data_IF_239548552511
#
_entry.id   IF_239548552511
#
_cell.length_a   1.000
_cell.length_b   1.000
_cell.length_c   1.000
_cell.angle_alpha   90.00
_cell.angle_beta   90.00
_cell.angle_gamma   90.00
#
_symmetry.space_group_name_H-M   'P 1'
#
loop_
_entity.id
_entity.type
_entity.pdbx_description
1 polymer ?
#
# COMPACT_ATOMS: atom_id res chain seq x y z
N UNK A 1 -8.80 55.23 9.66
CA UNK A 1 -7.68 54.72 8.43
C UNK A 1 -7.79 53.37 9.04
N UNK A 2 -8.40 52.61 8.82
CA UNK A 2 -8.47 50.87 8.46
C UNK A 2 -9.21 49.84 8.47
N UNK A 3 -10.67 50.24 7.02
CA UNK A 3 -11.35 49.33 7.18
C UNK A 3 -11.89 48.98 5.94
N UNK A 4 -10.94 49.14 4.85
CA UNK A 4 -10.63 48.65 3.25
C UNK A 4 -10.69 47.24 3.21
N UNK A 5 -9.68 46.28 3.69
CA UNK A 5 -9.78 45.31 3.71
C UNK A 5 -10.90 44.20 3.64
N UNK A 6 -11.56 44.20 4.75
CA UNK A 6 -12.73 43.64 5.07
C UNK A 6 -13.95 43.84 3.91
N UNK A 7 -14.23 45.07 3.70
CA UNK A 7 -15.23 45.06 2.47
C UNK A 7 -15.08 44.59 1.26
N UNK A 8 -13.34 44.79 0.85
CA UNK A 8 -12.99 44.07 -0.39
C UNK A 8 -13.30 42.47 -0.18
N UNK A 9 -13.39 41.93 1.01
CA UNK A 9 -13.65 40.66 1.03
C UNK A 9 -15.29 40.12 0.66
N UNK A 10 -16.18 40.90 0.82
CA UNK A 10 -17.72 40.64 0.81
C UNK A 10 -17.92 41.14 -0.60
N UNK A 11 -17.20 41.64 -1.59
CA UNK A 11 -17.57 42.72 -2.63
C UNK A 11 -16.84 41.75 -3.90
N UNK A 12 -16.29 40.67 -3.53
CA UNK A 12 -15.29 39.14 -4.40
C UNK A 12 -15.13 38.55 -3.95
N UNK A 13 -15.95 37.51 -3.73
CA UNK A 13 -15.53 36.02 -3.01
C UNK A 13 -14.75 35.18 -3.62
N UNK A 14 -14.53 35.50 -4.69
CA UNK A 14 -13.38 34.92 -5.98
C UNK A 14 -11.70 35.09 -5.26
N UNK A 15 -11.83 36.49 -4.98
CA UNK A 15 -10.16 36.79 -4.23
C UNK A 15 -9.78 36.10 -2.79
N UNK A 16 -11.34 35.43 -1.86
CA UNK A 16 -10.92 34.83 -0.82
C UNK A 16 -10.52 33.21 -0.99
N UNK A 17 -10.25 32.65 -2.23
CA UNK A 17 -9.87 31.28 -2.91
C UNK A 17 -8.55 31.36 -2.99
N UNK A 18 -7.70 31.70 -2.16
CA UNK A 18 -6.16 31.51 -1.88
C UNK A 18 -6.06 30.97 -0.66
N UNK A 19 -6.60 29.61 -0.38
CA UNK A 19 -6.37 28.77 0.32
C UNK A 19 -5.85 27.03 0.09
N UNK A 20 -4.53 27.28 -0.06
CA UNK A 20 -3.57 25.67 -0.36
C UNK A 20 -4.64 24.45 -0.23
N UNK A 21 -5.33 24.44 -2.01
CA UNK A 21 -5.68 23.29 -2.06
C UNK A 21 -4.77 22.45 -3.08
N UNK A 22 -3.97 21.75 -2.18
CA UNK A 22 -2.85 20.40 -2.53
C UNK A 22 -3.78 19.27 -2.26
N UNK A 23 -4.73 19.27 -1.47
CA UNK A 23 -5.14 18.08 -2.03
C UNK A 23 -6.19 18.19 -3.31
N UNK A 24 -5.65 16.88 -3.95
CA UNK A 24 -6.45 16.70 -5.54
C UNK A 24 -5.69 17.09 -6.80
N UNK A 25 -4.61 16.77 -6.73
CA UNK A 25 -3.47 16.38 -7.73
C UNK A 25 -4.20 14.44 -8.14
N UNK A 26 -4.64 14.61 -7.94
CA UNK A 26 -5.83 12.96 -8.63
C UNK A 26 -5.48 12.91 -10.09
N UNK A 27 -4.28 13.54 -10.98
CA UNK A 27 -4.46 12.77 -12.09
C UNK A 27 -4.11 11.29 -11.78
N UNK A 28 -5.12 10.79 -12.40
CA UNK A 28 -4.87 9.57 -12.92
C UNK A 28 -4.01 9.23 -14.14
N UNK A 29 -2.99 9.81 -13.95
CA UNK A 29 -2.08 8.78 -14.91
C UNK A 29 -2.24 7.44 -15.33
N UNK A 30 -3.23 7.24 -15.68
CA UNK A 30 -3.52 5.92 -16.38
C UNK A 30 -2.89 6.13 -17.42
N UNK A 31 -1.05 5.12 -17.28
CA UNK A 31 -0.29 4.93 -18.06
C UNK A 31 -1.08 3.54 -18.84
N UNK A 32 -0.76 3.70 -20.49
CA UNK A 32 -0.95 2.96 -20.97
C UNK A 32 -0.85 1.04 -20.16
N UNK A 33 0.10 1.08 -19.32
CA UNK A 33 0.59 -0.13 -18.59
C UNK A 33 -0.49 -0.18 -17.44
N UNK A 34 -1.13 0.42 -16.96
CA UNK A 34 -2.37 0.42 -15.86
C UNK A 34 -4.01 0.31 -16.64
N UNK A 35 -4.07 0.62 -17.37
CA UNK A 35 -4.75 0.63 -18.64
C UNK A 35 -4.81 -0.76 -19.06
N UNK A 36 -3.90 -1.61 -19.46
CA UNK A 36 -3.40 -3.23 -19.63
C UNK A 36 -3.64 -3.75 -18.68
N UNK A 37 -2.94 -3.81 -17.64
CA UNK A 37 -3.30 -4.27 -16.41
C UNK A 37 -4.55 -4.44 -16.10
N UNK A 38 -5.33 -3.07 -15.65
CA UNK A 38 -7.01 -3.38 -15.82
C UNK A 38 -7.76 -4.26 -16.66
N UNK A 39 -7.68 -4.07 -18.03
CA UNK A 39 -8.24 -5.29 -18.85
C UNK A 39 -8.07 -6.48 -18.82
N UNK A 40 -6.74 -6.75 -18.00
CA UNK A 40 -6.07 -8.39 -18.32
C UNK A 40 -6.93 -8.63 -17.15
N UNK A 41 -6.26 -7.83 -15.79
CA UNK A 41 -7.10 -8.10 -14.58
C UNK A 41 -8.83 -8.60 -15.03
N UNK A 42 -9.34 -7.97 -15.22
CA UNK A 42 -11.02 -7.90 -15.85
C UNK A 42 -11.47 -9.43 -16.48
N UNK A 43 -10.65 -9.68 -17.97
CA UNK A 43 -10.24 -10.99 -18.72
C UNK A 43 -10.35 -11.94 -17.27
N UNK A 44 -9.50 -11.76 -16.34
CA UNK A 44 -9.28 -13.17 -15.53
C UNK A 44 -9.80 -13.06 -14.00
N UNK A 45 -10.73 -12.34 -13.78
CA UNK A 45 -12.29 -12.46 -12.82
C UNK A 45 -13.25 -13.19 -14.12
N UNK A 46 -13.44 -13.64 -15.21
CA UNK A 46 -13.99 -14.20 -15.74
C UNK A 46 -13.81 -15.69 -16.00
N UNK A 47 -12.14 -15.67 -15.57
CA UNK A 47 -11.91 -17.38 -15.47
C UNK A 47 -11.91 -17.67 -14.03
N UNK A 48 -11.97 -19.32 -13.87
CA UNK A 48 -12.29 -19.95 -12.47
C UNK A 48 -11.25 -19.51 -11.49
N UNK A 49 -11.94 -19.53 -10.51
CA UNK A 49 -10.86 -19.07 -9.08
C UNK A 49 -9.28 -19.73 -8.74
N UNK A 50 -9.21 -21.25 -9.71
CA UNK A 50 -7.92 -21.97 -9.31
C UNK A 50 -7.41 -21.47 -11.00
N UNK A 51 -7.81 -20.79 -11.95
CA UNK A 51 -6.96 -20.13 -12.80
C UNK A 51 -6.26 -18.66 -12.41
N UNK A 52 -6.92 -18.14 -11.72
CA UNK A 52 -6.63 -16.73 -11.19
C UNK A 52 -5.52 -17.13 -10.48
N UNK A 53 -5.58 -17.66 -9.19
CA UNK A 53 -5.25 -17.85 -7.99
C UNK A 53 -3.40 -18.25 -8.58
N UNK A 54 -3.61 -19.50 -9.88
CA UNK A 54 -2.72 -20.16 -10.69
C UNK A 54 -1.90 -18.84 -11.28
N UNK A 55 -2.32 -17.82 -12.16
CA UNK A 55 -2.16 -16.90 -13.13
C UNK A 55 -0.85 -15.70 -12.20
N UNK A 56 -1.24 -15.65 -10.67
CA UNK A 56 -0.97 -14.71 -9.48
C UNK A 56 -0.06 -15.71 -9.10
N UNK A 57 0.29 -16.90 -8.69
CA UNK A 57 1.14 -17.28 -7.80
C UNK A 57 2.58 -17.63 -9.28
N UNK A 58 1.79 -18.23 -10.21
CA UNK A 58 3.12 -19.02 -11.70
C UNK A 58 2.89 -17.93 -12.44
N UNK A 59 3.80 -17.31 -13.61
CA UNK A 59 5.21 -17.72 -13.20
C UNK A 59 5.82 -16.35 -12.23
N UNK A 60 5.47 -15.61 -12.17
CA UNK A 60 6.00 -14.18 -11.53
C UNK A 60 5.93 -13.86 -10.46
N UNK A 61 5.05 -14.34 -9.48
CA UNK A 61 4.74 -14.19 -7.93
C UNK A 61 4.60 -12.57 -8.10
N UNK A 62 3.69 -12.15 -8.96
CA UNK A 62 3.50 -10.88 -9.62
C UNK A 62 3.46 -9.87 -8.30
N UNK A 63 2.49 -10.42 -7.88
CA UNK A 63 1.74 -9.63 -6.66
C UNK A 63 2.64 -9.19 -5.58
N UNK A 64 3.93 -10.51 -5.07
CA UNK A 64 4.77 -10.10 -3.96
C UNK A 64 5.80 -9.65 -4.42
N UNK A 65 5.95 -9.50 -6.17
CA UNK A 65 7.03 -8.49 -6.21
C UNK A 65 6.75 -6.66 -5.86
N UNK A 66 5.17 -6.74 -6.68
CA UNK A 66 4.85 -5.58 -6.68
C UNK A 66 4.47 -5.06 -5.00
N UNK A 67 4.36 -5.71 -4.30
CA UNK A 67 4.52 -5.52 -2.60
C UNK A 67 6.04 -5.55 -2.34
N UNK A 68 6.84 -6.12 -2.41
CA UNK A 68 8.76 -5.33 -2.36
C UNK A 68 9.27 -4.21 -2.52
N UNK A 69 8.70 -3.63 -3.93
CA UNK A 69 8.85 -2.71 -4.67
C UNK A 69 7.98 -1.55 -4.24
N UNK A 70 6.80 -1.69 -3.27
CA UNK A 70 5.99 -0.80 -3.01
C UNK A 70 5.14 -0.09 -3.85
N UNK A 71 4.44 -0.71 -4.78
CA UNK A 71 3.69 -0.64 -6.18
C UNK A 71 1.98 -0.75 -5.04
N UNK A 72 1.80 0.27 -3.84
CA UNK A 72 0.95 0.63 -3.78
C UNK A 72 -0.19 0.49 -4.57
N UNK A 73 -0.38 1.26 -5.56
CA UNK A 73 -1.39 1.80 -6.33
C UNK A 73 -2.00 -0.04 -7.04
N UNK A 74 -0.77 -0.62 -7.31
CA UNK A 74 -1.01 -2.01 -8.29
C UNK A 74 -2.15 -2.84 -7.18
N UNK A 75 -1.25 -3.26 -5.79
CA UNK A 75 -1.46 -3.60 -4.93
C UNK A 75 -2.81 -3.48 -4.23
N UNK A 76 -3.15 -2.58 -4.38
CA UNK A 76 -4.02 -1.67 -3.74
C UNK A 76 -5.84 -2.36 -4.22
N UNK A 77 -5.44 -2.21 -5.78
CA UNK A 77 -6.21 -2.70 -7.38
C UNK A 77 -6.73 -4.31 -6.82
N UNK A 78 -5.45 -4.96 -6.53
CA UNK A 78 -6.01 -6.08 -6.72
C UNK A 78 -6.38 -6.90 -5.33
N UNK A 79 -5.98 -6.39 -4.19
CA UNK A 79 -6.53 -6.93 -3.06
C UNK A 79 -8.02 -6.25 -2.94
N UNK A 80 -8.10 -5.30 -3.70
CA UNK A 80 -9.69 -4.41 -3.54
C UNK A 80 -10.56 -5.15 -4.26
N UNK A 81 -10.24 -5.64 -5.34
CA UNK A 81 -10.94 -6.43 -6.12
C UNK A 81 -11.47 -8.25 -5.88
N UNK A 82 -10.07 -8.55 -4.65
CA UNK A 82 -10.07 -9.80 -4.43
C UNK A 82 -9.13 -10.09 -2.94
N UNK A 83 -9.74 -9.45 -2.46
CA UNK A 83 -9.82 -9.61 -0.51
C UNK A 83 -9.09 -11.22 -0.11
N UNK A 84 -9.03 -11.74 -0.54
CA UNK A 84 -8.63 -13.01 -0.51
C UNK A 84 -6.71 -13.36 -0.60
N UNK A 85 -6.57 -12.42 -1.80
CA UNK A 85 -5.26 -12.57 -2.22
C UNK A 85 -4.34 -12.43 -0.83
N UNK A 86 -4.73 -11.61 -0.05
CA UNK A 86 -3.91 -11.11 1.04
C UNK A 86 -3.51 -12.33 1.79
N UNK A 87 -4.01 -13.44 2.03
CA UNK A 87 -3.40 -14.69 2.92
C UNK A 87 -2.64 -15.70 1.72
N UNK A 88 -2.68 -15.53 0.64
CA UNK A 88 -1.76 -16.14 -0.60
C UNK A 88 -0.48 -16.29 0.38
N UNK A 89 0.52 -16.78 0.28
CA UNK A 89 1.64 -17.52 0.31
C UNK A 89 2.82 -17.77 -0.90
N UNK A 90 3.99 -16.66 -0.39
CA UNK A 90 5.25 -16.92 -1.96
C UNK A 90 5.73 -18.57 -1.19
N UNK A 91 7.30 -19.26 -1.66
CA UNK A 91 7.24 -20.42 -2.01
C UNK A 91 7.82 -20.00 -0.32
N UNK A 92 7.98 -19.51 0.61
CA UNK A 92 8.67 -19.58 1.92
C UNK A 92 7.29 -19.38 3.20
N UNK A 93 6.26 -19.91 2.66
CA UNK A 93 5.19 -19.12 3.57
C UNK A 93 4.97 -17.74 3.87
N UNK A 94 5.54 -16.80 3.30
CA UNK A 94 4.98 -15.70 3.64
C UNK A 94 4.07 -15.14 2.89
N UNK A 95 2.63 -14.57 3.37
CA UNK A 95 1.86 -13.53 3.28
C UNK A 95 2.27 -12.76 2.62
N UNK A 96 1.33 -12.15 2.04
CA UNK A 96 1.19 -10.80 1.54
C UNK A 96 1.60 -9.70 2.95
N UNK A 97 0.94 -9.80 4.14
CA UNK A 97 1.18 -9.11 5.52
C UNK A 97 3.05 -9.39 5.87
N UNK A 98 3.27 -10.74 5.78
CA UNK A 98 4.44 -10.62 6.01
C UNK A 98 5.33 -9.68 5.10
N UNK A 99 5.46 -9.87 3.70
CA UNK A 99 5.75 -9.59 2.65
C UNK A 99 5.95 -7.39 2.89
N UNK A 100 4.71 -7.02 3.30
CA UNK A 100 4.47 -6.02 2.87
C UNK A 100 5.17 -5.22 4.64
N UNK A 101 5.27 -6.30 5.62
CA UNK A 101 5.75 -5.24 7.19
C UNK A 101 7.47 -5.83 6.66
N UNK A 102 8.11 -6.77 6.14
CA UNK A 102 9.34 -6.85 6.40
C UNK A 102 9.66 -6.12 5.34
N UNK A 103 9.17 -5.56 4.19
CA UNK A 103 9.80 -4.51 3.29
C UNK A 103 9.31 -2.78 3.73
N UNK A 104 8.33 -2.98 5.28
CA UNK A 104 8.58 -1.81 5.49
C UNK A 104 7.34 -0.79 4.35
N UNK A 105 6.39 -1.49 3.94
CA UNK A 105 5.32 -0.93 2.99
C UNK A 105 4.06 -0.24 3.75
N UNK A 106 4.02 0.65 4.54
CA UNK A 106 3.26 1.89 5.25
C UNK A 106 1.60 1.38 4.38
N UNK A 107 1.76 1.62 3.55
CA UNK A 107 0.60 2.32 2.89
C UNK A 107 -0.22 0.56 2.51
N UNK A 108 0.19 -0.02 1.95
CA UNK A 108 0.11 -1.44 1.36
C UNK A 108 -0.39 -2.33 2.67
N UNK A 109 0.32 -1.90 4.04
CA UNK A 109 -0.35 -2.65 5.22
C UNK A 109 -1.32 -1.82 5.83
N UNK A 110 -1.06 -0.53 5.83
CA UNK A 110 -2.59 0.54 6.37
C UNK A 110 -3.78 0.06 4.84
N UNK A 111 -3.83 -0.30 4.16
CA UNK A 111 -5.16 -0.76 3.05
C UNK A 111 -5.26 -2.13 3.37
N UNK A 112 -4.37 -3.12 3.83
CA UNK A 112 -4.76 -4.58 3.94
C UNK A 112 -5.60 -4.28 5.51
N UNK A 113 -4.97 -3.85 7.00
CA UNK A 113 -6.07 -3.62 7.64
C UNK A 113 -7.32 -3.00 7.47
N UNK A 114 -7.32 -2.08 6.58
CA UNK A 114 -9.05 -1.62 6.47
C UNK A 114 -9.50 -2.60 5.79
N UNK A 115 -9.48 -3.35 5.48
CA UNK A 115 -10.25 -5.04 5.10
C UNK A 115 -10.51 -5.68 6.40
N UNK A 116 -10.51 -5.54 7.70
CA UNK A 116 -10.82 -5.80 8.46
C UNK A 116 -11.00 -7.03 9.43
N UNK A 117 -9.49 -7.19 8.92
CA UNK A 117 -8.96 -8.54 9.33
C UNK A 117 -8.72 -8.84 10.97
N UNK A 118 -8.70 -10.33 11.32
CA UNK A 118 -8.88 -10.35 12.92
C UNK A 118 -7.67 -10.50 12.88
N UNK A 119 -7.08 -9.30 14.05
CA UNK A 119 -5.82 -9.47 14.14
C UNK A 119 -4.93 -10.40 14.96
N UNK A 120 -5.64 -11.24 15.58
CA UNK A 120 -5.24 -12.56 16.39
C UNK A 120 -4.87 -13.61 15.13
N UNK A 121 -5.99 -13.70 13.93
CA UNK A 121 -5.52 -14.52 13.09
C UNK A 121 -3.72 -13.89 12.04
N UNK A 122 -3.61 -12.50 12.30
CA UNK A 122 -2.11 -12.31 11.56
C UNK A 122 -1.23 -12.50 12.45
N UNK A 123 -1.39 -12.14 13.54
CA UNK A 123 -0.32 -12.20 14.54
C UNK A 123 -0.55 -13.91 14.62
N UNK A 124 -0.55 -14.80 14.49
CA UNK A 124 -1.33 -16.51 14.58
C UNK A 124 -0.35 -16.59 13.31
N UNK A 125 -0.49 -16.09 12.40
CA UNK A 125 0.25 -16.92 11.38
C UNK A 125 1.77 -16.72 11.14
N UNK A 126 2.51 -17.00 10.73
CA UNK A 126 3.97 -17.99 10.78
C UNK A 126 4.72 -18.53 9.50
N UNK A 127 5.72 -17.57 8.62
CA UNK A 127 6.33 -18.13 7.96
C UNK A 127 7.43 -19.62 8.55
N UNK A 128 7.83 -19.73 7.20
CA UNK A 128 8.65 -21.40 7.04
C UNK A 128 9.66 -21.25 8.04
N UNK A 129 10.51 -20.32 8.49
CA UNK A 129 11.30 -20.08 10.01
C UNK A 129 10.98 -19.35 11.01
N UNK A 130 9.25 -19.51 11.50
CA UNK A 130 8.54 -19.22 12.57
C UNK A 130 8.85 -17.81 12.99
N UNK A 131 9.04 -17.27 12.06
CA UNK A 131 8.31 -15.77 12.09
C UNK A 131 7.00 -15.14 11.86
N UNK A 132 6.51 -14.40 12.72
CA UNK A 132 5.37 -13.80 12.81
C UNK A 132 5.30 -12.35 12.00
N UNK A 133 4.59 -11.48 11.53
CA UNK A 133 4.60 -10.21 11.53
C UNK A 133 5.34 -9.06 12.52
N UNK A 134 5.77 -9.12 13.87
CA UNK A 134 6.10 -8.83 14.85
C UNK A 134 7.39 -8.94 14.59
N UNK A 135 8.23 -10.79 14.43
CA UNK A 135 9.34 -10.55 14.39
C UNK A 135 10.10 -9.92 13.36
N UNK A 136 9.32 -10.06 11.83
CA UNK A 136 9.70 -9.29 10.94
C UNK A 136 9.80 -7.87 10.98
N UNK A 137 8.76 -7.25 11.88
CA UNK A 137 8.38 -5.64 11.87
C UNK A 137 9.77 -5.03 12.58
N UNK A 138 10.11 -6.05 13.70
CA UNK A 138 11.34 -6.22 14.50
C UNK A 138 12.75 -6.41 13.67
N UNK A 139 13.03 -7.00 12.76
CA UNK A 139 13.85 -7.00 11.42
C UNK A 139 14.36 -5.51 11.04
N UNK A 140 15.64 -5.36 10.51
CA UNK A 140 15.96 -3.80 9.90
C UNK A 140 15.83 -4.64 8.50
N UNK A 141 14.72 -3.17 7.21
CA UNK A 141 14.70 -3.25 5.98
C UNK A 141 15.86 -3.33 5.69
N UNK A 142 15.32 -4.39 4.35
CA UNK A 142 15.67 -4.86 3.35
C UNK A 142 17.16 -3.82 2.93
N UNK A 143 18.58 -3.49 2.42
CA UNK A 143 19.47 -2.66 2.48
C UNK A 143 18.85 -1.66 1.11
N UNK A 144 18.42 -2.68 0.33
CA UNK A 144 17.73 -1.81 -1.22
C UNK A 144 16.76 -0.72 -0.59
N UNK A 145 16.65 -0.87 0.51
CA UNK A 145 15.56 0.58 1.11
C UNK A 145 16.62 1.57 2.06
N UNK A 146 17.88 1.03 2.40
CA UNK A 146 18.54 1.32 2.87
C UNK A 146 19.54 2.87 2.56
N UNK A 147 19.83 2.59 1.57
CA UNK A 147 20.96 3.60 0.62
C UNK A 147 20.41 5.42 0.47
N UNK A 148 19.37 5.73 1.24
CA UNK A 148 19.40 7.14 1.50
C UNK A 148 19.99 7.76 2.78
N UNK A 149 21.30 7.74 3.34
CA UNK A 149 21.60 7.92 4.59
C UNK A 149 21.40 9.10 5.30
N UNK A 150 19.88 9.52 5.55
CA UNK A 150 19.04 10.12 6.07
C UNK A 150 18.04 9.51 7.35
N UNK A 151 17.96 7.77 7.54
CA UNK A 151 16.89 7.10 7.55
C UNK A 151 16.77 6.87 9.23
N UNK A 152 17.68 6.67 9.63
CA UNK A 152 18.22 5.74 10.96
C UNK A 152 17.19 6.50 11.97
N UNK A 153 17.23 7.65 12.10
CA UNK A 153 16.06 8.48 13.20
C UNK A 153 14.69 8.97 12.74
N UNK A 154 14.37 8.61 11.67
CA UNK A 154 13.17 8.70 11.03
C UNK A 154 12.57 7.44 10.90
N UNK A 155 12.98 6.50 10.85
CA UNK A 155 12.71 5.21 10.81
C UNK A 155 12.52 4.70 12.29
N UNK A 156 12.90 5.19 13.15
CA UNK A 156 12.73 4.91 15.07
C UNK A 156 11.59 5.73 15.10
N UNK A 157 10.73 6.80 14.67
CA UNK A 157 10.09 7.27 14.55
C UNK A 157 8.51 6.27 13.64
N UNK A 158 8.67 6.94 12.77
CA UNK A 158 7.66 5.61 11.70
C UNK A 158 7.30 4.23 12.56
N UNK A 159 8.44 3.21 13.09
CA UNK A 159 7.59 1.81 13.64
C UNK A 159 7.47 2.48 15.04
N UNK A 160 7.52 3.47 15.63
CA UNK A 160 7.06 3.36 16.94
C UNK A 160 5.44 4.15 16.79
N UNK A 161 4.71 4.35 15.69
CA UNK A 161 3.60 4.80 15.27
C UNK A 161 2.58 3.55 14.73
N UNK A 162 3.40 2.63 14.41
CA UNK A 162 2.75 1.14 13.80
C UNK A 162 2.07 0.11 15.48
N UNK A 163 2.08 1.20 16.64
CA UNK A 163 2.18 0.45 17.44
C UNK A 163 0.83 1.12 18.54
N UNK A 164 0.23 2.34 17.92
CA UNK A 164 -0.71 2.96 18.18
C UNK A 164 -2.11 2.81 17.61
#
# INVERSE_FOLDING_TARGET
>A
MASTSIEMLKEYPALAVVRNANSTNKRNLTTPCYQLLKCLWEKLLWQNDSTLIDVIRRPSNVLFIATKLGNFKFVAELIGSYPDLIWETDDSNQSLFHIAVAYHQESIFSQAQKLGLNKNIVLSFIDDKNNNILHLAAKLAPPNQLNTGTRSTIQMKRDLSWFK
#
